data_IF_612486308321
#
_entry.id   IF_612486308321
#
_cell.length_a   1.000
_cell.length_b   1.000
_cell.length_c   1.000
_cell.angle_alpha   90.00
_cell.angle_beta   90.00
_cell.angle_gamma   90.00
#
_symmetry.space_group_name_H-M   'P 1'
#
loop_
_entity.id
_entity.type
_entity.pdbx_description
1 polymer ?
#
# COMPACT_ATOMS: atom_id res chain seq x y z
N UNK A 1 36.28 12.25 -0.03
CA UNK A 1 34.71 12.49 -1.13
C UNK A 1 33.68 12.16 -0.61
N UNK A 2 33.27 13.65 -0.37
CA UNK A 2 31.97 14.05 0.17
C UNK A 2 31.89 15.19 -0.50
N UNK A 3 31.00 15.43 -1.47
CA UNK A 3 30.62 16.21 -2.21
C UNK A 3 29.22 16.07 -3.24
N UNK A 4 28.75 15.06 -2.74
CA UNK A 4 27.21 15.27 -3.56
C UNK A 4 26.15 15.62 -3.25
N UNK A 5 25.78 16.52 -2.06
CA UNK A 5 24.70 16.86 -0.82
C UNK A 5 24.49 18.06 -0.52
N UNK A 6 25.21 18.98 -0.67
CA UNK A 6 25.46 20.45 -0.32
C UNK A 6 24.29 21.70 -0.82
N UNK A 7 24.47 21.10 -2.71
CA UNK A 7 24.04 21.92 -3.14
C UNK A 7 22.26 22.37 -3.20
N UNK A 8 21.52 21.38 -2.62
CA UNK A 8 19.79 21.80 -2.48
C UNK A 8 19.63 22.15 -1.05
N UNK A 9 20.26 22.28 -0.51
CA UNK A 9 19.23 23.49 1.12
C UNK A 9 19.93 24.65 0.78
N UNK A 10 20.46 25.45 -0.37
CA UNK A 10 20.54 26.69 0.06
C UNK A 10 19.30 27.60 -1.29
N UNK A 11 18.83 26.72 -1.92
CA UNK A 11 17.76 27.29 -2.92
C UNK A 11 16.29 27.13 -3.07
N UNK A 12 15.69 27.01 -1.78
CA UNK A 12 14.31 26.80 -1.63
C UNK A 12 13.29 27.17 -2.68
N UNK A 13 13.71 28.73 -3.38
CA UNK A 13 12.50 29.05 -4.90
C UNK A 13 12.74 27.83 -5.75
N UNK A 14 14.08 27.67 -6.27
CA UNK A 14 14.27 26.80 -7.43
C UNK A 14 13.93 25.19 -7.41
N UNK A 15 14.29 24.82 -6.48
CA UNK A 15 14.09 23.64 -5.78
C UNK A 15 11.93 23.94 -6.07
N UNK A 16 11.81 24.34 -5.43
CA UNK A 16 9.77 24.07 -5.35
C UNK A 16 9.75 23.97 -6.64
N UNK A 17 9.71 25.07 -7.47
CA UNK A 17 9.68 25.11 -8.96
C UNK A 17 10.12 24.08 -10.26
N UNK A 18 10.98 23.67 -9.50
CA UNK A 18 11.87 22.36 -10.47
C UNK A 18 10.93 20.94 -9.99
N UNK A 19 10.58 21.38 -8.47
CA UNK A 19 9.57 19.85 -8.16
C UNK A 19 8.25 20.34 -8.57
N UNK A 20 7.68 21.27 -8.86
CA UNK A 20 6.44 21.61 -9.30
C UNK A 20 6.33 20.62 -10.85
N UNK A 21 7.59 21.36 -11.44
CA UNK A 21 7.43 20.76 -13.15
C UNK A 21 7.82 19.25 -13.19
N UNK A 22 8.45 19.14 -12.51
CA UNK A 22 8.59 17.42 -12.02
C UNK A 22 7.19 16.63 -12.01
N UNK A 23 6.70 17.07 -10.97
CA UNK A 23 5.45 16.75 -10.59
C UNK A 23 3.99 16.77 -11.50
N UNK A 24 4.34 17.97 -12.43
CA UNK A 24 3.21 17.98 -13.55
C UNK A 24 3.80 17.39 -14.24
N UNK A 25 5.25 17.36 -14.82
CA UNK A 25 5.43 16.25 -15.96
C UNK A 25 5.23 14.98 -15.31
N UNK A 26 5.58 14.45 -14.04
CA UNK A 26 5.24 12.74 -13.82
C UNK A 26 3.63 12.32 -13.61
N UNK A 27 2.58 13.66 -13.40
CA UNK A 27 0.85 13.07 -14.01
C UNK A 27 0.66 13.34 -14.93
N UNK A 28 1.62 13.67 -15.97
CA UNK A 28 1.30 13.63 -17.24
C UNK A 28 1.19 12.04 -17.95
N UNK A 29 2.38 11.17 -17.02
CA UNK A 29 2.50 9.71 -17.56
C UNK A 29 1.75 8.68 -16.91
N UNK A 30 1.83 7.90 -17.60
CA UNK A 30 1.19 6.87 -16.89
C UNK A 30 2.59 5.89 -16.14
N UNK A 31 2.12 5.30 -14.83
CA UNK A 31 0.46 5.23 -14.57
C UNK A 31 -0.09 6.55 -13.93
N UNK A 32 1.17 7.38 -13.36
CA UNK A 32 1.16 8.52 -13.12
C UNK A 32 -0.24 9.70 -13.09
N UNK A 33 -0.63 9.44 -14.52
CA UNK A 33 -1.49 10.72 -15.26
C UNK A 33 -3.23 9.98 -15.54
N UNK A 34 -3.00 8.51 -14.55
CA UNK A 34 -4.64 7.81 -14.70
C UNK A 34 -5.61 8.45 -13.42
N UNK A 35 -4.74 8.71 -12.29
CA UNK A 35 -5.03 9.23 -10.87
C UNK A 35 -5.59 10.61 -10.78
N UNK A 36 -6.67 10.99 -11.16
CA UNK A 36 -7.13 11.93 -10.94
C UNK A 36 -7.95 11.86 -9.33
N UNK A 37 -7.92 13.70 -9.13
CA UNK A 37 -8.45 13.43 -7.06
C UNK A 37 -9.69 13.36 -7.57
N UNK A 38 -10.61 12.40 -6.48
CA UNK A 38 -11.85 11.70 -6.61
C UNK A 38 -12.06 11.87 -5.76
N UNK A 39 -13.21 12.26 -5.39
CA UNK A 39 -14.14 12.53 -3.66
C UNK A 39 -14.27 11.26 -3.50
N UNK A 40 -13.76 10.68 -1.96
CA UNK A 40 -13.99 9.46 -1.45
C UNK A 40 -15.19 8.88 -1.11
N UNK A 41 -16.30 9.12 -1.03
CA UNK A 41 -17.29 9.06 -1.38
C UNK A 41 -18.22 8.86 -2.67
N UNK A 42 -17.11 9.73 -3.68
CA UNK A 42 -17.42 9.23 -5.40
C UNK A 42 -16.42 7.99 -5.97
N UNK A 43 -15.75 7.15 -5.23
CA UNK A 43 -14.19 6.11 -5.55
C UNK A 43 -15.16 5.39 -5.94
N UNK A 44 -16.14 4.83 -6.01
CA UNK A 44 -16.49 3.43 -6.57
C UNK A 44 -17.66 3.36 -7.74
N UNK A 45 -17.94 5.33 -7.84
CA UNK A 45 -18.22 5.24 -9.44
C UNK A 45 -17.19 5.45 -10.21
N UNK A 46 -15.69 5.97 -10.15
CA UNK A 46 -14.79 6.18 -10.64
C UNK A 46 -14.74 5.35 -11.28
N UNK A 47 -14.33 5.89 -12.72
CA UNK A 47 -13.88 4.56 -13.67
C UNK A 47 -12.57 4.05 -13.70
N UNK A 48 -11.33 4.86 -13.28
CA UNK A 48 -10.10 4.35 -12.57
C UNK A 48 -9.94 3.59 -11.72
N UNK A 49 -11.16 3.41 -11.03
CA UNK A 49 -10.98 2.29 -9.75
C UNK A 49 -10.30 0.99 -10.49
N UNK A 50 -11.16 0.46 -11.29
CA UNK A 50 -10.86 -0.66 -11.78
C UNK A 50 -9.25 -0.86 -12.56
N UNK A 51 -8.83 -0.07 -12.79
CA UNK A 51 -7.59 0.31 -13.18
C UNK A 51 -6.32 0.38 -11.79
N UNK A 52 -6.46 0.76 -10.81
CA UNK A 52 -6.12 0.87 -10.21
C UNK A 52 -6.12 -0.54 -8.85
N UNK A 53 -7.38 -1.02 -8.83
CA UNK A 53 -7.27 -2.38 -8.97
C UNK A 53 -6.24 -3.56 -9.00
N UNK A 54 -6.26 -3.18 -10.26
CA UNK A 54 -5.74 -4.12 -11.50
C UNK A 54 -4.03 -3.97 -11.40
N UNK A 55 -3.72 -2.77 -11.07
CA UNK A 55 -2.24 -2.27 -11.06
C UNK A 55 -1.70 -2.38 -9.28
N UNK A 56 -2.43 -2.60 -8.55
CA UNK A 56 -1.93 -2.89 -7.36
C UNK A 56 -2.11 -4.59 -7.31
N UNK A 57 -2.98 -5.46 -7.96
CA UNK A 57 -2.77 -6.71 -8.25
C UNK A 57 -1.94 -7.39 -8.63
N UNK A 58 -1.65 -6.75 -10.09
CA UNK A 58 -0.32 -6.73 -10.79
C UNK A 58 1.00 -6.91 -9.82
N UNK A 59 1.23 -5.31 -9.44
CA UNK A 59 2.40 -5.15 -8.10
C UNK A 59 2.55 -6.41 -7.21
N UNK A 60 1.36 -6.95 -6.89
CA UNK A 60 1.13 -8.27 -6.10
C UNK A 60 1.33 -9.61 -6.14
N UNK A 61 1.35 -9.83 -7.48
CA UNK A 61 1.17 -11.32 -7.91
C UNK A 61 2.20 -11.50 -8.81
N UNK A 62 2.88 -10.14 -9.70
CA UNK A 62 3.77 -10.45 -10.94
C UNK A 62 5.03 -9.03 -10.35
N UNK A 63 5.64 -8.88 -8.80
CA UNK A 63 6.31 -7.86 -8.32
C UNK A 63 7.56 -7.41 -9.88
N UNK A 64 8.08 -8.45 -9.72
CA UNK A 64 9.20 -8.43 -10.78
C UNK A 64 9.03 -7.39 -12.31
N UNK A 65 7.91 -8.26 -12.82
CA UNK A 65 7.11 -7.65 -14.15
C UNK A 65 6.77 -6.08 -13.50
N UNK A 66 5.97 -5.92 -12.81
CA UNK A 66 6.03 -4.56 -12.18
C UNK A 66 7.05 -3.45 -11.92
N UNK A 67 7.86 -3.91 -11.56
CA UNK A 67 9.25 -3.12 -11.35
C UNK A 67 10.10 -2.90 -12.54
N UNK A 68 9.64 -3.94 -14.05
CA UNK A 68 10.30 -3.71 -15.18
C UNK A 68 9.39 -2.58 -15.82
N UNK A 69 7.97 -2.49 -15.55
CA UNK A 69 7.15 -1.90 -16.45
C UNK A 69 6.76 -0.98 -15.93
N UNK A 70 6.28 -0.76 -14.41
CA UNK A 70 4.97 -0.38 -13.82
C UNK A 70 5.46 1.05 -12.41
N UNK A 71 7.10 0.85 -12.08
CA UNK A 71 6.86 1.27 -10.57
C UNK A 71 6.90 2.76 -10.74
N UNK A 72 5.84 2.39 -9.45
CA UNK A 72 5.34 4.17 -9.24
C UNK A 72 4.91 3.57 -7.65
N UNK A 73 6.17 3.92 -6.46
CA UNK A 73 6.14 3.93 -5.13
C UNK A 73 5.25 5.09 -4.78
N UNK A 74 4.96 6.10 -5.46
CA UNK A 74 4.33 6.99 -5.04
C UNK A 74 2.26 6.85 -5.40
N UNK A 75 2.60 6.47 -6.55
CA UNK A 75 0.90 5.96 -7.22
C UNK A 75 0.73 4.91 -6.11
N UNK A 76 0.95 3.74 -5.92
CA UNK A 76 0.92 2.32 -5.00
C UNK A 76 0.40 3.60 -3.77
N UNK A 77 1.49 4.48 -3.04
CA UNK A 77 1.47 4.55 -1.81
C UNK A 77 0.12 5.68 -1.48
N UNK A 78 -0.15 6.46 -2.92
CA UNK A 78 -1.66 7.70 -2.86
C UNK A 78 -3.19 6.05 -3.05
N UNK A 79 -2.81 5.79 -3.93
CA UNK A 79 -4.00 4.60 -4.13
C UNK A 79 -4.35 3.94 -3.10
N UNK A 80 -3.10 3.27 -2.30
CA UNK A 80 -3.80 2.77 -0.86
C UNK A 80 -4.64 3.56 0.29
N UNK A 81 -3.67 4.53 0.16
CA UNK A 81 -4.35 5.37 0.93
C UNK A 81 -5.63 6.03 0.75
N UNK A 82 -5.78 5.99 -0.74
CA UNK A 82 -6.94 7.12 -0.77
C UNK A 82 -8.34 5.68 -0.68
N UNK A 83 -7.96 4.23 -1.33
CA UNK A 83 -8.57 3.09 -0.85
C UNK A 83 -9.16 3.14 0.14
N UNK A 84 -8.24 3.08 1.40
CA UNK A 84 -8.23 3.13 3.04
C UNK A 84 -9.65 3.94 3.29
N UNK A 85 -9.21 5.17 2.95
CA UNK A 85 -10.39 6.24 3.10
C UNK A 85 -11.90 5.90 2.39
N UNK A 86 -11.36 5.24 1.40
CA UNK A 86 -13.09 5.04 0.43
C UNK A 86 -13.44 3.84 1.27
N UNK A 87 -12.84 2.81 1.90
CA UNK A 87 -13.58 1.72 2.55
C UNK A 87 -14.92 2.01 3.12
N UNK A 88 -15.48 2.94 3.19
CA UNK A 88 -16.94 3.19 4.22
C UNK A 88 -18.12 3.24 3.06
N UNK A 89 -17.35 3.78 1.64
CA UNK A 89 -18.42 3.92 0.63
C UNK A 89 -18.01 3.16 -0.56
N UNK A 90 -16.98 2.10 -0.51
CA UNK A 90 -17.26 0.99 -1.46
C UNK A 90 -18.08 -0.35 -1.70
N UNK A 91 -18.46 -0.76 -2.21
CA UNK A 91 -19.34 -1.93 -2.43
C UNK A 91 -18.68 -3.56 -1.55
N UNK A 92 -19.22 -4.41 -1.58
CA UNK A 92 -19.58 -5.12 -0.67
C UNK A 92 -17.72 -6.06 -1.65
N UNK A 93 -18.44 -6.70 -3.08
CA UNK A 93 -17.75 -7.20 -3.80
C UNK A 93 -16.22 -6.59 -4.09
N UNK A 94 -16.09 -5.48 -4.14
CA UNK A 94 -14.61 -4.02 -4.29
C UNK A 94 -14.07 -4.54 -2.49
N UNK A 95 -14.97 -4.41 -1.33
CA UNK A 95 -13.92 -5.01 -0.13
C UNK A 95 -13.47 -5.97 -0.20
N UNK A 96 -13.85 -7.11 -0.76
CA UNK A 96 -13.58 -8.45 -0.55
C UNK A 96 -12.30 -8.77 -1.49
N UNK A 97 -12.42 -7.55 -2.76
CA UNK A 97 -11.10 -7.59 -3.57
C UNK A 97 -9.99 -7.34 -2.78
N UNK A 98 -10.32 -5.59 -2.13
CA UNK A 98 -9.16 -5.76 -1.35
C UNK A 98 -8.49 -6.38 -0.47
N UNK A 99 -9.79 -7.25 0.36
CA UNK A 99 -9.05 -8.35 1.37
C UNK A 99 -8.27 -9.48 1.02
N UNK A 100 -9.11 -9.52 -0.45
CA UNK A 100 -7.99 -10.77 -1.39
C UNK A 100 -6.43 -10.28 -1.87
N UNK A 101 -6.35 -8.79 -2.04
CA UNK A 101 -5.59 -8.17 -2.32
C UNK A 101 -4.40 -7.86 -1.42
N UNK A 102 -5.05 -7.67 -0.13
CA UNK A 102 -4.15 -7.56 1.18
C UNK A 102 -3.52 -9.01 1.15
N UNK A 103 -4.30 -9.70 1.00
CA UNK A 103 -3.33 -11.02 0.94
C UNK A 103 -2.47 -11.72 0.33
N UNK A 104 -2.90 -11.35 -0.92
CA UNK A 104 -1.54 -11.29 -1.95
C UNK A 104 -0.04 -10.31 -1.76
N UNK A 105 -0.92 -9.24 -1.12
CA UNK A 105 0.45 -8.78 -0.74
C UNK A 105 1.23 -9.39 0.59
N UNK A 106 0.42 -9.99 1.33
CA UNK A 106 1.30 -10.91 2.67
C UNK A 106 1.66 -12.00 2.03
N UNK A 107 1.27 -12.62 0.78
CA UNK A 107 2.46 -13.68 0.29
C UNK A 107 3.61 -13.32 -0.60
N UNK A 108 3.79 -12.13 -0.81
CA UNK A 108 4.90 -12.01 -2.27
C UNK A 108 5.48 -11.03 -0.94
N UNK A 109 7.07 -11.23 -1.39
CA UNK A 109 8.20 -10.32 -0.14
C UNK A 109 8.09 -9.14 0.27
N UNK A 110 8.02 -8.63 1.60
CA UNK A 110 7.94 -7.10 1.80
C UNK A 110 8.76 -6.09 0.97
N UNK A 111 8.41 -5.13 0.98
CA UNK A 111 8.28 -4.27 -0.20
C UNK A 111 7.87 -2.60 0.42
N UNK A 112 8.47 -1.24 -0.18
CA UNK A 112 8.39 -0.24 0.41
C UNK A 112 6.66 -0.07 0.12
N UNK A 113 6.59 0.89 1.01
CA UNK A 113 5.35 1.46 1.25
C UNK A 113 4.10 -0.21 1.98
N UNK A 114 4.57 -1.03 2.14
CA UNK A 114 3.35 -2.34 2.44
C UNK A 114 2.89 -2.07 3.82
N UNK A 115 3.74 -1.33 4.45
CA UNK A 115 2.81 -0.62 6.03
C UNK A 115 1.56 -0.47 5.42
N UNK A 116 1.37 0.10 3.98
CA UNK A 116 -0.36 0.57 3.75
C UNK A 116 -1.10 -0.48 3.64
N UNK A 117 -0.70 -1.23 3.11
CA UNK A 117 -1.42 -2.56 3.11
C UNK A 117 -1.86 -3.07 4.79
N UNK A 118 -1.33 -3.28 5.50
CA UNK A 118 -1.70 -3.30 7.11
C UNK A 118 -2.44 -2.19 7.47
N UNK A 119 -2.60 -0.78 6.91
CA UNK A 119 -3.41 0.02 7.10
C UNK A 119 -4.90 -0.17 6.66
N UNK A 120 -4.59 -0.75 5.63
CA UNK A 120 -5.69 -0.85 4.63
C UNK A 120 -6.83 -2.16 5.20
N UNK A 121 -5.74 -3.19 5.21
CA UNK A 121 -6.76 -4.20 6.61
C UNK A 121 -7.58 -3.97 7.39
N UNK A 122 -6.86 -2.94 8.47
CA UNK A 122 -7.36 -2.42 9.48
C UNK A 122 -9.39 -1.63 9.10
N UNK A 123 -8.74 -0.94 7.97
CA UNK A 123 -10.34 0.06 7.54
C UNK A 123 -11.12 -0.97 6.63
N UNK A 124 -10.58 -1.97 6.60
CA UNK A 124 -11.28 -3.41 5.84
C UNK A 124 -12.26 -3.67 6.80
N UNK A 125 -11.60 -4.44 7.97
CA UNK A 125 -11.73 -5.01 9.12
C UNK A 125 -11.94 -6.64 9.48
N UNK A 126 -11.61 -6.99 10.44
CA UNK A 126 -11.76 -8.36 11.01
C UNK A 126 -12.41 -9.49 10.19
N UNK A 127 -13.36 -9.05 9.92
CA UNK A 127 -14.88 -10.36 9.53
C UNK A 127 -14.15 -10.99 8.42
N UNK A 128 -14.19 -10.24 7.19
CA UNK A 128 -13.57 -10.43 5.67
C UNK A 128 -11.78 -11.32 5.95
N UNK A 129 -10.57 -10.76 6.69
CA UNK A 129 -9.80 -11.19 6.37
C UNK A 129 -9.15 -12.04 7.36
N UNK A 130 -9.72 -12.39 8.50
CA UNK A 130 -9.67 -13.43 9.47
C UNK A 130 -9.18 -14.56 9.05
N UNK A 131 -10.64 -15.80 8.13
CA UNK A 131 -10.28 -16.53 7.68
C UNK A 131 -9.26 -17.00 6.63
N UNK A 132 -8.82 -15.79 5.87
CA UNK A 132 -7.67 -15.82 5.14
C UNK A 132 -6.80 -15.52 5.47
N UNK A 133 -6.42 -14.83 6.43
CA UNK A 133 -5.22 -14.56 7.27
C UNK A 133 -4.89 -15.79 8.39
N UNK A 134 -5.70 -16.55 8.81
CA UNK A 134 -5.41 -17.78 9.35
C UNK A 134 -4.97 -19.12 8.46
N UNK A 135 -5.33 -19.19 7.20
CA UNK A 135 -5.26 -20.33 6.60
C UNK A 135 -3.38 -19.52 5.62
N UNK A 136 -3.24 -18.34 5.44
CA UNK A 136 -2.18 -18.01 5.35
C UNK A 136 -0.94 -18.01 6.39
N UNK A 137 -1.14 -18.43 7.69
CA UNK A 137 -0.90 -18.89 9.18
C UNK A 137 -0.14 -19.67 8.63
N UNK A 138 -1.08 -21.20 8.63
CA UNK A 138 -0.03 -22.04 8.35
C UNK A 138 0.82 -22.14 7.37
N UNK A 139 0.94 -21.57 6.44
CA UNK A 139 1.93 -21.22 5.21
C UNK A 139 3.35 -22.24 5.70
N UNK A 140 3.70 -23.05 4.61
CA UNK A 140 5.32 -23.44 4.81
C UNK A 140 6.46 -22.37 4.89
N UNK A 141 6.25 -21.33 5.09
CA UNK A 141 7.05 -20.24 4.63
C UNK A 141 6.87 -19.54 5.75
N UNK A 142 8.35 -19.49 6.82
CA UNK A 142 8.19 -18.90 7.79
C UNK A 142 8.08 -17.11 7.81
N UNK A 143 8.86 -16.78 6.80
CA UNK A 143 8.22 -15.47 6.75
C UNK A 143 6.69 -15.25 6.43
N UNK A 144 6.02 -15.90 5.44
CA UNK A 144 4.73 -15.73 5.09
C UNK A 144 4.21 -16.32 6.50
N UNK A 145 3.92 -16.98 7.47
CA UNK A 145 3.32 -17.30 8.33
C UNK A 145 2.95 -16.30 9.50
N UNK A 146 4.46 -15.40 9.49
CA UNK A 146 4.92 -14.46 10.80
C UNK A 146 4.18 -12.99 10.00
N UNK A 147 4.27 -12.83 8.83
CA UNK A 147 3.45 -11.77 8.24
C UNK A 147 2.16 -11.77 8.42
N UNK A 148 1.14 -12.96 8.09
CA UNK A 148 -0.30 -13.12 8.98
C UNK A 148 -0.28 -13.22 10.17
N UNK A 149 0.71 -13.87 11.21
CA UNK A 149 0.11 -13.63 12.37
C UNK A 149 -0.06 -12.04 12.62
N UNK A 150 1.17 -11.28 12.68
CA UNK A 150 0.99 -10.59 12.89
C UNK A 150 0.48 -9.01 11.87
N UNK A 151 -0.11 -9.33 11.02
CA UNK A 151 -1.54 -8.64 10.51
C UNK A 151 -2.36 -9.08 11.53
N UNK A 152 -2.84 -10.35 12.10
CA UNK A 152 -4.15 -10.71 12.75
C UNK A 152 -3.78 -9.82 14.21
N UNK A 153 -2.97 -10.33 14.62
CA UNK A 153 -2.10 -9.25 16.21
C UNK A 153 -3.26 -7.97 15.56
N UNK A 154 -2.35 -7.35 14.68
CA UNK A 154 -3.19 -5.99 14.38
C UNK A 154 -4.26 -5.67 14.48
N UNK A 155 -4.75 -6.51 13.90
CA UNK A 155 -6.58 -6.63 13.77
C UNK A 155 -7.39 -6.69 15.29
N UNK A 156 -6.58 -7.58 16.10
CA UNK A 156 -6.82 -7.97 16.83
C UNK A 156 -6.77 -6.44 18.17
N UNK A 157 -6.03 -5.62 18.04
CA UNK A 157 -5.53 -4.76 18.56
C UNK A 157 -5.90 -2.92 18.03
N UNK A 158 -7.13 -2.70 17.32
CA UNK A 158 -7.48 -1.42 17.28
C UNK A 158 -7.00 0.00 18.04
N UNK A 159 -6.97 -0.64 19.64
CA UNK A 159 -5.90 0.41 19.58
C UNK A 159 -4.63 1.27 19.40
N UNK A 160 -3.83 0.38 18.90
CA UNK A 160 -2.57 0.64 18.38
C UNK A 160 -2.85 1.61 17.56
N UNK A 161 -1.39 3.01 17.96
CA UNK A 161 -1.22 3.67 16.85
C UNK A 161 -1.00 2.66 15.13
N UNK A 162 -0.93 3.72 13.69
CA UNK A 162 -1.08 3.41 12.93
C UNK A 162 -0.02 2.51 12.14
N UNK A 163 -0.59 1.46 11.78
CA UNK A 163 1.07 0.79 11.74
C UNK A 163 2.57 0.84 11.11
N UNK A 164 3.41 0.84 11.71
CA UNK A 164 4.77 1.13 11.32
C UNK A 164 6.06 -0.10 11.61
N UNK A 165 7.24 0.36 11.04
CA UNK A 165 7.99 -0.90 11.05
C UNK A 165 8.35 -1.37 11.95
N UNK A 166 8.36 0.24 13.53
CA UNK A 166 9.53 -0.59 14.32
C UNK A 166 8.64 -1.75 15.07
N UNK A 167 6.99 -1.05 15.08
CA UNK A 167 5.95 -2.28 15.86
C UNK A 167 5.71 -3.96 15.50
N UNK A 168 6.56 -3.52 13.97
CA UNK A 168 6.69 -5.19 13.59
C UNK A 168 7.64 -5.80 13.89
N UNK A 169 9.02 -5.05 14.18
CA UNK A 169 10.03 -5.44 14.49
C UNK A 169 10.37 -5.78 16.51
N UNK A 170 9.40 -4.97 16.70
CA UNK A 170 9.01 -5.28 18.30
C UNK A 170 8.20 -6.13 18.78
N UNK A 171 7.40 -6.47 17.82
CA UNK A 171 6.65 -7.85 17.40
C UNK A 171 6.98 -9.34 17.45
N UNK A 172 8.19 -8.78 16.16
CA UNK A 172 9.25 -10.18 15.98
C UNK A 172 9.64 -10.65 17.44
N UNK A 173 10.45 -9.60 18.36
CA UNK A 173 11.05 -10.12 19.37
C UNK A 173 10.65 -10.68 20.94
N UNK A 174 8.74 -10.85 20.64
CA UNK A 174 8.15 -10.61 21.07
C UNK A 174 7.68 -12.49 20.82
N UNK A 175 8.10 -12.72 19.69
CA UNK A 175 7.42 -14.31 19.10
C UNK A 175 8.41 -15.32 19.40
N UNK A 176 9.65 -14.90 19.67
CA UNK A 176 10.43 -16.01 20.22
C UNK A 176 10.61 -16.09 21.83
#
# INVERSE_FOLDING_TARGET
MAEFNEVWLHDRPAGSEAVARWCAERYRRLPDALWEYVPVEAYAQWGGLKYLLLYLEWESRYPDEWMANAKSWGTKGGGLRDLTRAVPYLPDEIVDQLARLVCLAVRREHRVEDVRYAILARAIGDGRLRPMLAEIAGDADEKIRLRARYLSWLLDHPELPTPKRNQWVAWLKGQG
#
